data_IF_874543722465
#
_entry.id   IF_874543722465
#
_cell.length_a   1.000
_cell.length_b   1.000
_cell.length_c   1.000
_cell.angle_alpha   90.00
_cell.angle_beta   90.00
_cell.angle_gamma   90.00
#
_symmetry.space_group_name_H-M   'P 1'
#
loop_
_entity.id
_entity.type
_entity.pdbx_description
1 polymer ?
#
# COMPACT_ATOMS: atom_id res chain seq x y z
N UNK A 1 3.22 -17.09 -9.64
CA UNK A 1 4.41 -16.78 -10.93
C UNK A 1 3.25 -16.04 -11.85
N UNK A 2 1.94 -16.41 -12.24
CA UNK A 2 0.72 -14.91 -12.96
C UNK A 2 0.97 -14.06 -12.66
N UNK A 3 0.75 -13.79 -10.88
CA UNK A 3 1.09 -12.44 -10.58
C UNK A 3 2.48 -11.58 -11.07
N UNK A 4 2.87 -12.31 -10.63
CA UNK A 4 4.60 -11.88 -10.82
C UNK A 4 4.48 -10.82 -12.47
N UNK A 5 4.27 -12.23 -13.30
CA UNK A 5 4.02 -11.71 -14.61
C UNK A 5 3.00 -9.91 -15.05
N UNK A 6 2.22 -10.34 -14.27
CA UNK A 6 1.24 -8.62 -14.44
C UNK A 6 1.35 -7.81 -13.50
N UNK A 7 2.88 -7.97 -12.80
CA UNK A 7 3.35 -6.64 -11.82
C UNK A 7 4.23 -6.17 -12.88
N UNK A 8 5.41 -7.52 -13.05
CA UNK A 8 6.35 -7.14 -13.64
C UNK A 8 6.70 -6.47 -15.09
N UNK A 9 5.36 -6.97 -16.11
CA UNK A 9 5.36 -6.45 -17.60
C UNK A 9 5.15 -5.26 -17.93
N UNK A 10 4.25 -4.28 -17.09
CA UNK A 10 3.66 -3.14 -16.97
C UNK A 10 4.94 -1.96 -16.22
N UNK A 11 5.43 -2.53 -15.28
CA UNK A 11 6.35 -1.80 -14.50
C UNK A 11 7.89 -1.86 -15.27
N UNK A 12 8.44 -2.69 -16.27
CA UNK A 12 9.26 -2.62 -17.13
C UNK A 12 8.77 -1.88 -18.39
N UNK A 13 7.58 -2.14 -18.76
CA UNK A 13 7.36 -1.33 -20.35
C UNK A 13 7.16 0.06 -19.61
N UNK A 14 6.35 0.89 -18.42
CA UNK A 14 6.41 2.21 -18.10
C UNK A 14 8.06 2.62 -17.71
N UNK A 15 8.94 1.86 -17.22
CA UNK A 15 10.25 2.10 -17.05
C UNK A 15 10.95 2.52 -18.38
N UNK A 16 10.81 1.67 -18.90
CA UNK A 16 11.57 1.75 -20.61
C UNK A 16 10.82 2.86 -21.55
N UNK A 17 9.20 2.95 -21.36
CA UNK A 17 8.86 4.39 -21.56
C UNK A 17 9.40 5.80 -21.04
N UNK A 18 9.62 5.62 -20.02
CA UNK A 18 9.69 7.29 -19.74
C UNK A 18 11.37 7.55 -19.90
N UNK A 19 12.71 5.96 -19.99
CA UNK A 19 13.51 6.07 -19.85
C UNK A 19 14.23 6.53 -21.31
N UNK A 20 13.58 5.76 -22.55
CA UNK A 20 13.88 6.01 -23.61
C UNK A 20 12.85 6.38 -24.60
N UNK A 21 11.96 6.69 -24.24
CA UNK A 21 10.91 7.94 -25.32
C UNK A 21 10.64 9.06 -25.00
N UNK A 22 10.31 9.03 -24.28
CA UNK A 22 9.80 10.60 -23.78
C UNK A 22 9.71 10.71 -22.20
N UNK A 23 10.46 11.81 -21.72
CA UNK A 23 10.37 11.38 -19.84
C UNK A 23 9.02 12.57 -19.72
N UNK A 24 7.63 12.26 -19.36
CA UNK A 24 7.25 12.77 -18.72
C UNK A 24 6.77 12.81 -17.12
N UNK A 25 7.13 13.88 -16.86
CA UNK A 25 6.79 14.02 -15.02
C UNK A 25 5.51 13.69 -14.82
N UNK A 26 4.38 14.36 -15.51
CA UNK A 26 3.07 14.11 -15.18
C UNK A 26 2.45 12.88 -15.83
N UNK A 27 3.14 12.47 -16.82
CA UNK A 27 2.62 10.89 -16.73
C UNK A 27 3.22 9.53 -15.71
N UNK A 28 3.98 9.97 -15.35
CA UNK A 28 5.17 9.77 -14.48
C UNK A 28 3.87 9.63 -12.92
N UNK A 29 3.80 10.98 -12.61
CA UNK A 29 2.85 10.87 -11.39
C UNK A 29 1.44 10.37 -11.65
N UNK A 30 0.63 10.64 -12.58
CA UNK A 30 -0.66 10.01 -13.13
C UNK A 30 -0.23 8.55 -12.72
N UNK A 31 0.61 7.68 -13.67
CA UNK A 31 0.95 6.50 -13.36
C UNK A 31 1.05 5.83 -12.30
N UNK A 32 2.22 6.50 -11.53
CA UNK A 32 2.34 5.63 -10.31
C UNK A 32 1.27 6.03 -9.05
N UNK A 33 0.19 7.53 -8.79
CA UNK A 33 -0.54 8.02 -8.35
C UNK A 33 -1.88 6.66 -8.87
N UNK A 34 -2.15 6.02 -9.82
CA UNK A 34 -3.28 5.33 -10.56
C UNK A 34 -2.96 3.86 -9.83
N UNK A 35 -1.88 3.15 -9.79
CA UNK A 35 -1.53 2.16 -9.15
C UNK A 35 -1.55 1.94 -7.51
N UNK A 36 -1.18 3.23 -7.00
CA UNK A 36 -1.68 3.22 -5.55
C UNK A 36 -3.33 3.41 -5.13
N UNK A 37 -3.80 4.26 -6.07
CA UNK A 37 -5.33 4.35 -5.85
C UNK A 37 -5.97 2.53 -5.87
N UNK A 38 -5.63 1.96 -6.84
CA UNK A 38 -5.99 0.77 -7.37
C UNK A 38 -5.54 -0.10 -6.23
N UNK A 39 -4.34 -0.12 -5.75
CA UNK A 39 -3.39 -0.42 -3.88
C UNK A 39 -4.51 -0.20 -2.98
N UNK A 40 -5.05 1.02 -2.93
CA UNK A 40 -5.58 1.26 -1.97
C UNK A 40 -7.16 1.02 -1.53
N UNK A 41 -7.72 0.62 -2.87
CA UNK A 41 -9.16 0.24 -2.87
C UNK A 41 -8.75 -1.44 -2.44
N UNK A 42 -7.89 -2.19 -3.18
CA UNK A 42 -7.55 -3.56 -2.77
C UNK A 42 -7.95 -3.61 -1.41
N UNK A 43 -7.07 -3.20 -0.55
CA UNK A 43 -6.76 -3.16 0.76
C UNK A 43 -8.48 -2.57 1.74
N UNK A 44 -9.00 -1.74 1.06
CA UNK A 44 -10.42 -1.15 1.95
C UNK A 44 -11.24 -2.41 1.51
N UNK A 45 -11.18 -3.35 0.24
CA UNK A 45 -12.06 -4.25 -0.32
C UNK A 45 -11.77 -5.53 0.98
N UNK A 46 -10.60 -5.78 1.06
CA UNK A 46 -9.88 -6.90 1.90
C UNK A 46 -10.37 -6.14 3.43
N UNK A 47 -10.14 -5.19 4.27
CA UNK A 47 -10.65 -4.63 5.42
C UNK A 47 -12.23 -5.11 5.59
N UNK A 48 -12.92 -4.74 4.47
CA UNK A 48 -14.17 -4.51 4.30
C UNK A 48 -14.65 -6.18 4.10
N UNK A 49 -14.49 -6.74 3.57
CA UNK A 49 -14.82 -8.58 3.50
C UNK A 49 -14.17 -9.19 4.82
N UNK A 50 -13.31 -8.82 5.78
CA UNK A 50 -12.72 -9.50 6.66
C UNK A 50 -12.88 -9.06 8.50
N UNK A 51 -13.49 -8.08 8.48
CA UNK A 51 -14.12 -7.17 9.14
C UNK A 51 -14.79 -7.69 11.06
N UNK A 52 -15.85 -8.91 9.82
CA UNK A 52 -16.72 -9.58 11.35
C UNK A 52 -15.78 -10.83 11.51
N UNK A 53 -14.55 -11.01 10.72
CA UNK A 53 -13.97 -12.29 11.32
C UNK A 53 -12.46 -12.06 12.04
N UNK A 54 -11.53 -11.08 11.46
CA UNK A 54 -10.66 -10.61 11.79
C UNK A 54 -10.90 -9.09 12.65
N UNK A 55 -10.31 -9.36 14.29
CA UNK A 55 -10.97 -8.01 14.54
C UNK A 55 -9.90 -6.84 14.70
N UNK A 56 -8.37 -7.14 13.97
CA UNK A 56 -7.67 -5.47 13.37
C UNK A 56 -7.81 -5.32 11.81
N UNK A 57 -8.64 -6.05 11.53
CA UNK A 57 -9.37 -6.07 10.35
C UNK A 57 -9.46 -4.59 9.24
N UNK A 58 -9.59 -3.10 10.13
CA UNK A 58 -9.52 -2.23 10.22
C UNK A 58 -8.04 -1.11 10.06
N UNK A 59 -7.33 -1.89 10.42
CA UNK A 59 -5.45 -1.22 10.52
C UNK A 59 -5.18 -0.98 9.19
N UNK A 60 -5.91 -1.78 8.19
CA UNK A 60 -5.09 -1.31 6.31
C UNK A 60 -5.99 -0.30 6.20
N UNK A 61 -7.41 -0.30 6.95
CA UNK A 61 -7.98 1.23 6.40
C UNK A 61 -7.57 2.32 6.93
N UNK A 62 -6.99 2.29 8.42
CA UNK A 62 -5.48 3.41 8.43
C UNK A 62 -4.67 3.57 8.18
N UNK A 63 -3.77 2.79 7.56
CA UNK A 63 -2.94 2.98 6.75
C UNK A 63 -3.31 3.24 5.05
N UNK A 64 -4.75 3.07 4.70
CA UNK A 64 -5.17 3.84 3.72
C UNK A 64 -5.13 5.32 4.13
N UNK A 65 -5.75 5.38 4.31
CA UNK A 65 -6.12 7.25 5.04
C UNK A 65 -5.06 7.99 5.18
N UNK A 66 -3.94 7.50 6.03
CA UNK A 66 -2.63 7.95 6.29
C UNK A 66 -1.76 7.64 4.94
N UNK A 67 -1.54 7.03 4.08
CA UNK A 67 -0.68 7.14 2.52
C UNK A 67 -1.52 7.82 1.87
N UNK A 68 -3.20 8.18 1.92
CA UNK A 68 -3.57 9.33 0.88
C UNK A 68 -3.40 10.84 1.35
N UNK A 69 -3.98 10.97 2.40
CA UNK A 69 -3.33 11.87 3.38
C UNK A 69 -1.69 12.60 2.89
N UNK A 70 -1.17 11.62 3.33
CA UNK A 70 0.57 12.35 2.80
C UNK A 70 0.65 12.55 1.18
N UNK A 71 -0.02 11.64 -0.02
CA UNK A 71 -0.23 11.44 -1.04
C UNK A 71 -0.66 13.10 -1.55
N UNK A 72 -1.74 13.83 -0.58
CA UNK A 72 -2.09 15.25 -0.67
C UNK A 72 -0.62 16.41 -0.93
N UNK A 73 -0.11 16.02 -0.22
CA UNK A 73 1.38 16.70 0.29
C UNK A 73 1.98 16.85 -1.24
N UNK A 74 2.32 15.46 -1.44
CA UNK A 74 2.72 15.61 -3.31
C UNK A 74 2.44 16.01 -4.32
N UNK A 75 1.18 16.03 -4.26
CA UNK A 75 -0.35 16.56 -5.67
C UNK A 75 -0.39 17.93 -5.09
N UNK A 76 -0.47 18.71 -3.86
CA UNK A 76 -0.23 20.43 -3.68
C UNK A 76 0.70 20.75 -4.10
N UNK A 77 1.80 20.08 -4.52
CA UNK A 77 2.87 21.00 -4.40
C UNK A 77 3.07 22.33 -4.11
N UNK A 78 3.19 22.36 -2.64
CA UNK A 78 3.36 23.89 -2.03
C UNK A 78 4.95 23.99 -1.80
N UNK A 79 5.14 25.69 -2.08
CA UNK A 79 6.64 26.28 -1.95
C UNK A 79 7.47 26.02 -0.66
N UNK A 80 8.47 25.49 -0.27
CA UNK A 80 8.79 25.47 0.97
C UNK A 80 8.47 26.57 2.08
N UNK A 81 8.15 25.31 3.13
CA UNK A 81 7.74 26.42 4.60
C UNK A 81 9.68 26.65 5.23
N UNK A 82 8.97 27.90 5.55
CA UNK A 82 10.17 28.74 6.27
C UNK A 82 11.79 28.33 4.89
N UNK A 83 11.93 27.78 3.99
CA UNK A 83 12.59 27.67 2.88
C UNK A 83 13.35 26.75 3.48
N UNK A 84 12.86 25.66 4.36
CA UNK A 84 13.27 23.95 4.62
C UNK A 84 12.82 23.08 4.45
N UNK A 85 11.43 23.22 4.46
CA UNK A 85 10.41 21.75 4.43
C UNK A 85 9.60 22.23 3.46
N UNK A 86 9.39 21.79 1.67
CA UNK A 86 9.09 21.20 0.62
C UNK A 86 7.91 20.49 1.10
N UNK A 87 6.75 20.43 -0.14
CA UNK A 87 5.87 19.42 -0.37
C UNK A 87 6.12 17.95 -0.14
N UNK A 88 7.43 17.76 -1.02
CA UNK A 88 7.75 16.39 -1.10
C UNK A 88 8.65 15.94 0.21
N UNK A 89 8.98 16.78 0.49
CA UNK A 89 10.25 16.31 1.98
C UNK A 89 9.11 15.43 3.27
N UNK A 90 8.11 16.58 3.25
CA UNK A 90 7.41 16.57 3.84
C UNK A 90 5.93 15.10 3.34
N UNK A 91 5.99 14.83 2.12
CA UNK A 91 5.65 13.45 1.97
C UNK A 91 6.72 12.17 2.26
N UNK A 92 7.42 12.58 2.08
CA UNK A 92 8.72 11.54 2.88
C UNK A 92 8.70 11.27 4.23
N UNK A 93 8.68 12.41 4.54
CA UNK A 93 8.65 12.44 6.59
C UNK A 93 7.37 11.51 6.98
N UNK A 94 5.82 11.66 6.12
CA UNK A 94 4.89 10.92 6.53
C UNK A 94 4.74 9.80 6.88
N UNK A 95 5.43 9.52 5.72
CA UNK A 95 5.29 7.48 5.08
C UNK A 95 6.35 7.08 6.24
N UNK A 96 7.00 7.78 7.06
CA UNK A 96 8.34 6.80 7.74
C UNK A 96 7.35 6.33 8.58
N UNK A 97 6.52 6.70 9.71
CA UNK A 97 6.06 6.34 10.65
C UNK A 97 4.18 5.23 9.68
N UNK A 98 3.94 4.75 8.78
CA UNK A 98 3.53 3.90 8.44
C UNK A 98 3.88 2.62 8.23
N UNK A 99 5.61 2.56 7.74
CA UNK A 99 5.81 1.04 8.04
C UNK A 99 5.87 0.04 9.62
N UNK A 100 6.05 0.83 10.69
CA UNK A 100 5.54 0.05 11.65
C UNK A 100 4.05 -0.18 11.64
N UNK A 101 2.96 0.78 11.53
CA UNK A 101 1.81 0.49 11.18
C UNK A 101 1.35 -0.90 10.14
N UNK A 102 2.47 -0.60 9.24
CA UNK A 102 1.99 -2.00 8.40
C UNK A 102 2.77 -3.22 8.82
N UNK A 103 3.86 -3.08 9.21
CA UNK A 103 4.39 -4.39 10.06
C UNK A 103 3.98 -5.22 11.08
N UNK A 104 3.14 -4.67 12.10
CA UNK A 104 2.37 -4.70 13.05
C UNK A 104 1.08 -5.68 12.56
N UNK A 105 0.66 -4.60 11.49
CA UNK A 105 -0.54 -5.77 10.76
C UNK A 105 -0.66 -6.54 10.12
N UNK A 106 0.85 -7.01 9.51
CA UNK A 106 1.38 -8.24 9.01
C UNK A 106 1.82 -9.20 9.66
N UNK A 107 1.69 -8.76 10.53
CA UNK A 107 2.66 -9.92 12.27
C UNK A 107 1.00 -10.15 12.37
N UNK A 108 0.30 -9.27 12.98
CA UNK A 108 -1.26 -9.90 13.19
C UNK A 108 -1.66 -10.82 12.37
N UNK A 109 -2.05 -10.29 11.35
CA UNK A 109 -2.53 -11.25 9.77
C UNK A 109 -1.68 -12.89 10.02
N UNK A 110 -0.80 -13.00 10.21
CA UNK A 110 0.45 -14.01 10.19
C UNK A 110 0.00 -14.75 10.91
N UNK A 111 -0.12 -14.58 12.43
CA UNK A 111 -0.35 -15.03 13.56
C UNK A 111 -1.43 -15.64 13.82
N UNK A 112 -2.44 -14.69 13.31
CA UNK A 112 -4.34 -15.51 13.06
C UNK A 112 -4.16 -16.23 12.20
N UNK A 113 -3.96 -16.77 10.67
CA UNK A 113 -3.50 -17.31 10.07
C UNK A 113 -3.12 -18.96 10.47
N UNK A 114 -1.88 -18.61 10.91
CA UNK A 114 -1.51 -19.66 11.63
C UNK A 114 -2.27 -20.26 12.86
N UNK A 115 -2.96 -19.38 13.50
CA UNK A 115 -3.73 -20.31 14.39
C UNK A 115 -4.72 -21.05 13.98
N UNK A 116 -5.49 -20.25 12.58
CA UNK A 116 -6.66 -20.89 12.36
C UNK A 116 -6.16 -22.00 11.21
N UNK A 117 -5.03 -22.65 10.94
CA UNK A 117 -4.40 -23.63 9.90
C UNK A 117 -4.56 -24.94 11.45
N UNK A 118 -3.44 -24.23 12.48
CA UNK A 118 -3.48 -25.32 13.54
C UNK A 118 -4.67 -26.31 14.25
N UNK A 119 -6.18 -24.98 14.18
CA UNK A 119 -7.19 -25.08 14.44
C UNK A 119 -8.22 -26.16 14.11
N UNK A 120 -7.58 -26.05 12.36
CA UNK A 120 -8.52 -26.60 11.61
C UNK A 120 -7.58 -28.39 11.60
N UNK A 121 -6.95 -28.37 11.26
CA UNK A 121 -5.48 -29.49 11.15
C UNK A 121 -6.09 -30.35 12.89
N UNK A 122 -6.41 -29.92 13.77
CA UNK A 122 -6.41 -30.32 15.12
C UNK A 122 -7.72 -30.88 15.16
N UNK A 123 -8.95 -30.29 14.57
CA UNK A 123 -10.41 -30.83 14.28
C UNK A 123 -10.38 -31.79 13.72
N UNK A 124 -9.58 -32.33 12.33
CA UNK A 124 -9.47 -33.09 11.36
C UNK A 124 -8.90 -34.32 12.22
N UNK A 125 -8.11 -34.17 13.15
CA UNK A 125 -7.44 -35.47 13.84
C UNK A 125 -8.35 -36.35 14.82
N UNK A 126 -9.62 -35.09 15.14
CA UNK A 126 -10.52 -35.84 15.98
C UNK A 126 -11.79 -36.59 15.69
N UNK A 127 -11.60 -36.47 13.96
CA UNK A 127 -12.85 -37.41 13.13
C UNK A 127 -12.01 -38.33 12.40
#
# INVERSE_FOLDING_TARGET
FIWGVVCLVPLLLHISYLAFIHFDYGYNMAATATVGVIHNLWWLGWSFANRKERPYAWEPTLGVMLVTAAMCLEILDFPPLWGIFDAHSLWHAATIPMIPLWYRFLLKDTEWEVRHMKGVLRSSYKD
#
